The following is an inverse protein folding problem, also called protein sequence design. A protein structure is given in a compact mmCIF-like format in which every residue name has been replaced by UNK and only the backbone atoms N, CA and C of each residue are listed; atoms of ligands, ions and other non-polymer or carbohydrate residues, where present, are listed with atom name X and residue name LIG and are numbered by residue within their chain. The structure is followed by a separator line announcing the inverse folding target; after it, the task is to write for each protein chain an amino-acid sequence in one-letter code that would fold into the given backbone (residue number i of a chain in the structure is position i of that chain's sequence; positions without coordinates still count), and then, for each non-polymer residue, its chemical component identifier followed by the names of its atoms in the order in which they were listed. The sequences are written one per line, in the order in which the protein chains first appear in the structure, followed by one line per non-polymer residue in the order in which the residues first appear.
data_IF_328479179600
#
_entry.id   IF_328479179600
#
_cell.length_a   1.000
_cell.length_b   1.000
_cell.length_c   1.000
_cell.angle_alpha   90.00
_cell.angle_beta   90.00
_cell.angle_gamma   90.00
#
_symmetry.space_group_name_H-M   'P 1'
#
loop_
_entity.id
_entity.type
_entity.pdbx_description
1 polymer ?
#
# COMPACT_ATOMS: atom_id res chain seq x y z
N UNK A 1 14.07 -6.84 2.19
CA UNK A 1 13.62 -6.45 3.38
C UNK A 1 12.48 -7.48 4.20
N UNK A 2 12.31 -8.02 5.34
CA UNK A 2 11.42 -8.98 5.63
C UNK A 2 10.45 -8.81 5.75
N UNK A 3 9.48 -9.05 5.31
CA UNK A 3 8.21 -9.27 4.99
C UNK A 3 7.17 -9.76 6.47
N UNK A 4 8.05 -10.42 6.96
CA UNK A 4 7.82 -11.74 7.77
C UNK A 4 6.79 -12.41 7.71
N UNK A 5 4.94 -12.33 8.21
CA UNK A 5 4.13 -13.38 8.02
C UNK A 5 3.62 -12.56 6.89
N UNK A 6 3.50 -11.27 6.27
CA UNK A 6 2.88 -11.33 5.57
C UNK A 6 3.10 -11.72 4.27
N UNK A 7 2.15 -11.71 3.50
CA UNK A 7 1.43 -12.11 2.10
C UNK A 7 1.97 -11.48 0.73
N UNK A 8 0.73 -10.53 1.20
CA UNK A 8 1.01 -9.10 0.40
C UNK A 8 0.72 -7.96 1.37
N UNK A 9 1.17 -6.86 1.15
CA UNK A 9 1.29 -5.50 1.42
C UNK A 9 0.67 -4.67 0.52
N UNK A 10 -0.63 -3.70 0.14
CA UNK A 10 -0.61 -2.27 -0.37
C UNK A 10 -0.44 -1.48 0.61
N UNK A 11 0.25 -0.14 0.16
CA UNK A 11 0.70 1.25 0.81
C UNK A 11 0.53 2.34 -0.41
N UNK A 12 -0.16 3.65 0.22
CA UNK A 12 -0.70 4.57 0.20
C UNK A 12 0.20 5.39 0.59
N UNK A 13 1.28 6.75 0.07
CA UNK A 13 1.81 7.87 0.65
C UNK A 13 0.59 8.26 1.17
N UNK A 14 0.83 8.89 2.43
CA UNK A 14 0.39 9.59 2.94
C UNK A 14 0.09 11.09 3.11
N UNK A 15 0.98 11.54 1.83
CA UNK A 15 0.81 12.55 1.22
C UNK A 15 -0.57 12.50 0.22
N UNK A 16 -0.90 11.70 -0.16
CA UNK A 16 -2.33 11.70 -0.67
C UNK A 16 -3.59 11.58 -0.18
N UNK A 17 -3.35 11.27 1.51
CA UNK A 17 -4.05 11.79 2.24
C UNK A 17 -4.50 12.90 2.55
N UNK A 18 -3.49 13.99 2.27
CA UNK A 18 -3.66 15.36 1.87
C UNK A 18 -4.20 16.04 1.22
N UNK A 19 -4.14 15.36 0.16
CA UNK A 19 -5.97 15.47 -1.19
C UNK A 19 -6.87 15.48 -0.49
N UNK A 20 -7.39 14.35 0.18
CA UNK A 20 -8.32 13.94 0.59
C UNK A 20 -8.97 14.66 1.38
N UNK A 21 -8.24 15.52 2.46
CA UNK A 21 -8.61 15.75 3.62
C UNK A 21 -8.67 17.19 3.14
N UNK A 22 -8.13 17.46 1.94
CA UNK A 22 -8.52 18.91 1.26
C UNK A 22 -9.27 18.97 0.67
N UNK A 23 -9.81 18.05 0.14
CA UNK A 23 -11.10 18.00 -0.79
C UNK A 23 -12.21 17.82 0.10
N UNK A 24 -12.58 16.95 1.75
CA UNK A 24 -13.03 16.91 2.93
C UNK A 24 -13.61 18.59 2.83
N UNK A 25 -12.45 19.27 3.20
CA UNK A 25 -12.65 20.57 3.78
C UNK A 25 -13.18 21.45 2.70
N UNK A 26 -12.86 21.20 1.42
CA UNK A 26 -13.89 21.95 0.51
C UNK A 26 -14.96 21.87 0.58
N UNK A 27 -15.82 20.44 0.58
CA UNK A 27 -17.03 19.85 -0.11
C UNK A 27 -17.97 20.26 1.19
N UNK A 28 -17.15 19.52 2.83
CA UNK A 28 -17.73 19.28 3.76
C UNK A 28 -18.21 21.06 4.57
N UNK A 29 -19.15 21.83 4.49
CA UNK A 29 -19.09 22.82 5.59
C UNK A 29 -19.13 22.42 6.88
N UNK A 30 -19.84 21.32 7.71
CA UNK A 30 -19.39 20.53 9.01
C UNK A 30 -17.80 20.55 9.42
N UNK A 31 -16.89 20.35 8.24
CA UNK A 31 -15.74 20.28 8.42
C UNK A 31 -14.92 21.64 8.48
N UNK A 32 -15.42 22.96 7.94
CA UNK A 32 -14.87 24.31 7.87
C UNK A 32 -15.24 24.69 9.03
N UNK A 33 -16.62 24.64 9.41
CA UNK A 33 -17.18 25.53 10.63
C UNK A 33 -17.82 24.58 11.30
N UNK A 34 -17.41 24.43 12.23
CA UNK A 34 -18.55 23.15 14.16
C UNK A 34 -19.08 24.28 14.80
N UNK A 35 -19.72 24.06 14.62
CA UNK A 35 -20.76 24.86 16.22
C UNK A 35 -21.35 23.92 16.89
N UNK A 36 -21.50 24.17 18.23
CA UNK A 36 -21.76 23.52 19.50
C UNK A 36 -23.37 23.96 18.77
N UNK A 37 -24.12 22.87 19.54
CA UNK A 37 -25.72 23.06 19.33
C UNK A 37 -26.00 23.62 20.50
N UNK A 38 -25.63 24.22 21.54
CA UNK A 38 -26.02 24.76 22.18
C UNK A 38 -25.43 26.12 22.08
N UNK A 39 -24.42 26.45 21.15
CA UNK A 39 -23.78 27.89 21.11
C UNK A 39 -22.87 28.07 21.88
N UNK A 40 -22.33 27.57 22.78
CA UNK A 40 -20.96 27.56 23.57
C UNK A 40 -19.97 27.80 22.70
N UNK A 41 -19.93 27.47 21.43
CA UNK A 41 -18.66 27.28 20.72
C UNK A 41 -19.01 27.48 19.16
N UNK A 42 -17.75 28.21 18.42
CA UNK A 42 -17.55 28.12 16.83
C UNK A 42 -16.60 27.77 16.80
N UNK A 43 -16.00 26.88 16.14
CA UNK A 43 -14.49 26.57 15.48
C UNK A 43 -14.82 27.17 13.72
N UNK A 44 -13.87 27.76 13.48
CA UNK A 44 -13.86 27.78 11.93
C UNK A 44 -12.34 27.70 11.29
N UNK A 45 -12.12 26.62 10.92
CA UNK A 45 -10.88 25.95 10.60
C UNK A 45 -10.34 26.35 9.15
N UNK A 46 -9.16 26.54 9.33
CA UNK A 46 -7.91 26.58 8.17
C UNK A 46 -8.04 25.07 7.62
N UNK A 47 -7.68 24.69 6.23
CA UNK A 47 -7.25 24.03 5.39
C UNK A 47 -6.55 22.63 6.48
N UNK A 48 -6.76 21.66 7.14
CA UNK A 48 -6.12 20.73 7.91
C UNK A 48 -4.92 20.04 6.67
N UNK A 49 -3.76 19.88 8.06
CA UNK A 49 -2.72 19.47 7.44
C UNK A 49 -1.85 18.03 8.04
N UNK A 50 -1.87 17.46 7.36
CA UNK A 50 -1.63 15.61 7.41
C UNK A 50 -0.13 16.03 7.63
N UNK A 51 0.07 15.31 8.88
CA UNK A 51 1.80 15.42 9.67
C UNK A 51 2.12 14.01 9.96
N UNK A 52 3.48 13.87 9.83
CA UNK A 52 3.75 12.74 10.60
C UNK A 52 4.78 13.13 11.32
N UNK A 53 5.35 12.84 12.62
CA UNK A 53 6.25 13.01 13.62
C UNK A 53 6.66 12.05 14.25
N UNK A 54 8.21 11.99 14.41
CA UNK A 54 9.30 11.43 14.39
C UNK A 54 9.81 11.58 16.12
N UNK A 55 9.07 11.37 17.06
CA UNK A 55 9.20 11.61 18.51
C UNK A 55 9.54 10.24 19.47
N UNK A 56 10.36 9.63 18.46
CA UNK A 56 10.77 7.68 19.58
C UNK A 56 9.68 6.93 19.16
N UNK A 57 7.89 7.34 18.68
CA UNK A 57 6.97 6.84 18.28
C UNK A 57 6.85 7.19 17.15
N UNK A 58 7.06 6.57 15.78
CA UNK A 58 6.68 6.84 14.38
C UNK A 58 4.67 7.04 14.73
N UNK A 59 4.46 8.73 14.23
CA UNK A 59 2.86 8.48 14.39
C UNK A 59 2.34 9.13 13.31
N UNK A 60 1.23 9.61 12.90
CA UNK A 60 0.42 10.38 12.39
C UNK A 60 -0.44 11.35 13.05
N UNK A 61 -0.83 12.62 11.96
CA UNK A 61 -1.86 13.62 12.82
C UNK A 61 -2.53 14.30 11.94
N UNK A 62 -3.43 15.25 12.39
CA UNK A 62 -3.34 16.23 11.44
C UNK A 62 -3.35 17.46 12.20
N UNK A 63 -3.02 18.71 11.80
CA UNK A 63 -2.53 19.77 12.40
C UNK A 63 -3.48 20.75 11.98
N UNK A 64 -4.18 20.83 12.89
CA UNK A 64 -4.87 22.14 12.56
C UNK A 64 -4.69 23.37 13.50
N UNK A 65 -5.77 24.83 12.08
CA UNK A 65 -5.27 26.24 12.83
C UNK A 65 -6.79 26.57 12.40
N UNK A 66 -6.78 27.64 13.29
CA UNK A 66 -8.22 28.16 12.64
C UNK A 66 -8.70 29.24 13.45
N UNK A 67 -9.97 29.77 13.73
CA UNK A 67 -10.44 30.71 14.86
C UNK A 67 -11.77 30.48 15.87
N UNK A 68 -11.32 30.29 17.16
CA UNK A 68 -12.43 30.13 18.29
C UNK A 68 -13.23 31.07 18.10
N UNK A 69 -14.19 31.00 18.72
CA UNK A 69 -15.66 31.71 18.74
C UNK A 69 -16.14 31.05 20.28
N UNK A 70 -16.20 31.63 21.16
CA UNK A 70 -16.76 31.34 22.68
C UNK A 70 -17.74 32.17 22.90
N UNK A 71 -19.07 31.28 23.14
CA UNK A 71 -20.35 31.99 23.39
C UNK A 71 -21.05 33.47 22.21
N UNK A 72 -21.33 34.49 22.69
CA UNK A 72 -21.46 35.40 21.90
C UNK A 72 -20.40 36.44 21.65
N UNK A 73 -19.22 35.95 22.35
CA UNK A 73 -17.83 36.68 22.11
C UNK A 73 -18.20 36.85 20.46
N UNK A 74 -17.37 37.83 20.00
CA UNK A 74 -17.18 38.05 18.29
C UNK A 74 -15.90 38.07 18.10
N UNK A 75 -14.74 38.41 19.48
CA UNK A 75 -13.85 38.38 18.86
C UNK A 75 -13.05 36.68 19.15
N UNK A 76 -12.39 36.65 17.82
CA UNK A 76 -11.84 35.24 17.16
C UNK A 76 -10.31 34.95 18.33
N UNK A 77 -10.12 33.68 18.59
CA UNK A 77 -8.84 33.20 19.83
C UNK A 77 -8.21 32.37 18.35
N UNK A 78 -7.15 32.77 18.18
CA UNK A 78 -6.56 32.30 17.09
C UNK A 78 -6.12 30.62 17.77
N UNK A 79 -6.48 29.63 17.26
CA UNK A 79 -5.65 28.15 17.58
C UNK A 79 -4.98 27.40 16.78
N UNK A 80 -4.20 26.76 17.45
CA UNK A 80 -3.43 25.55 16.50
C UNK A 80 -3.38 24.59 17.12
N UNK A 81 -3.63 23.52 16.65
CA UNK A 81 -3.91 22.26 17.46
C UNK A 81 -3.28 20.73 16.82
N UNK A 82 -2.51 19.88 17.45
CA UNK A 82 -2.24 18.61 16.43
C UNK A 82 -3.07 17.46 17.21
N UNK A 83 -3.43 16.69 16.60
CA UNK A 83 -4.52 15.64 16.84
C UNK A 83 -4.09 14.56 16.05
N UNK A 84 -3.89 13.63 16.90
CA UNK A 84 -3.10 11.98 16.72
C UNK A 84 -4.40 11.28 16.06
N UNK A 85 -3.55 10.71 14.70
CA UNK A 85 -4.96 9.64 14.25
C UNK A 85 -3.76 8.18 14.27
N UNK A 86 -5.08 7.56 14.14
CA UNK A 86 -4.22 5.74 14.03
C UNK A 86 -4.90 4.83 13.29
N UNK A 87 -4.34 4.46 11.94
CA UNK A 87 -4.70 3.20 11.27
C UNK A 87 -5.04 2.50 11.61
N UNK A 88 -6.08 1.90 11.55
CA UNK A 88 -7.18 0.59 12.10
C UNK A 88 -7.72 -0.25 11.18
N UNK A 89 -7.85 -1.28 11.50
CA UNK A 89 -9.20 -2.03 10.08
C UNK A 89 -10.42 -2.04 11.08
N UNK A 90 -10.96 -1.46 10.62
CA UNK A 90 -12.57 -0.80 10.67
C UNK A 90 -13.21 -2.06 9.74
N UNK A 91 -14.89 -2.06 10.11
CA UNK A 91 -16.03 -2.76 9.05
C UNK A 91 -16.62 -1.81 8.14
N UNK A 92 -16.85 -2.49 6.80
CA UNK A 92 -18.27 -1.26 6.19
C UNK A 92 -19.64 -2.23 6.65
N UNK A 93 -20.75 -1.77 6.60
CA UNK A 93 -22.06 -2.31 6.41
C UNK A 93 -22.06 -3.38 6.49
N UNK A 94 -21.66 -4.19 5.07
CA UNK A 94 -21.75 -5.48 4.76
C UNK A 94 -20.58 -6.79 6.13
N UNK A 95 -19.71 -5.85 7.07
CA UNK A 95 -19.02 -6.49 8.05
C UNK A 95 -17.69 -6.81 7.23
N UNK A 96 -17.28 -6.34 6.09
CA UNK A 96 -16.33 -6.58 5.48
C UNK A 96 -14.65 -5.53 6.16
N UNK A 97 -13.82 -5.90 6.02
CA UNK A 97 -12.98 -5.31 6.99
C UNK A 97 -12.17 -4.41 5.94
N UNK A 98 -11.85 -2.88 6.40
CA UNK A 98 -11.80 -1.76 5.75
C UNK A 98 -10.22 -1.23 6.43
N UNK A 99 -9.52 -0.42 5.66
CA UNK A 99 -8.82 0.44 6.43
C UNK A 99 -9.36 2.04 6.91
N UNK A 100 -9.28 2.05 7.99
CA UNK A 100 -9.82 3.40 8.59
C UNK A 100 -8.82 4.08 9.35
N UNK A 101 -9.06 5.45 9.56
CA UNK A 101 -8.31 6.65 10.38
C UNK A 101 -9.20 6.54 11.91
N UNK A 102 -8.23 6.49 12.83
CA UNK A 102 -9.66 6.52 13.73
C UNK A 102 -9.00 7.72 14.59
N UNK A 103 -9.36 8.31 15.05
CA UNK A 103 -9.01 9.57 16.76
C UNK A 103 -8.25 9.10 17.80
N UNK A 104 -6.75 9.24 17.68
CA UNK A 104 -6.39 8.59 19.20
C UNK A 104 -6.05 9.41 20.18
N UNK A 105 -5.50 10.99 20.02
CA UNK A 105 -5.77 11.93 21.00
C UNK A 105 -5.65 12.91 20.53
N UNK A 106 -5.45 14.18 21.43
CA UNK A 106 -5.31 15.61 21.21
C UNK A 106 -3.20 15.58 22.07
N UNK A 107 -2.59 15.51 20.96
CA UNK A 107 -1.21 15.75 21.84
C UNK A 107 -0.66 17.30 21.81
N UNK A 108 -1.31 18.43 21.50
CA UNK A 108 -1.03 20.04 21.42
C UNK A 108 -2.11 20.58 21.32
N UNK A 109 -2.12 21.96 22.17
CA UNK A 109 -3.73 22.51 21.76
C UNK A 109 -2.62 24.03 22.14
N UNK A 110 -2.45 25.17 21.24
CA UNK A 110 -2.49 26.67 21.75
C UNK A 110 -3.43 27.76 21.07
N UNK A 111 -3.68 28.61 22.06
CA UNK A 111 -3.92 28.27 23.69
C UNK A 111 -4.75 27.28 24.11
N UNK A 112 -4.00 27.09 25.37
CA UNK A 112 -4.96 25.83 26.20
C UNK A 112 -6.38 25.60 26.15
N UNK A 113 -6.76 26.88 26.39
CA UNK A 113 -8.66 27.47 26.50
C UNK A 113 -9.33 26.67 25.34
N UNK A 114 -8.69 26.37 24.10
CA UNK A 114 -9.07 25.76 23.12
C UNK A 114 -9.26 24.08 22.75
N UNK A 115 -8.77 23.63 24.19
CA UNK A 115 -8.21 22.10 24.11
C UNK A 115 -9.39 21.22 24.59
N UNK A 116 -10.59 21.93 25.54
CA UNK A 116 -11.42 20.84 25.14
C UNK A 116 -12.64 20.67 24.54
N UNK A 117 -12.74 22.64 23.78
CA UNK A 117 -13.28 22.57 22.39
C UNK A 117 -12.83 21.62 21.27
N UNK A 118 -11.41 21.36 21.24
CA UNK A 118 -10.77 20.67 20.15
C UNK A 118 -10.68 19.15 20.43
N UNK A 119 -11.07 18.62 21.75
CA UNK A 119 -11.13 17.17 21.97
C UNK A 119 -12.60 17.19 21.70
N UNK A 120 -13.69 17.90 21.85
CA UNK A 120 -15.27 17.53 21.52
C UNK A 120 -15.35 17.95 20.37
N UNK A 121 -15.02 18.44 19.38
CA UNK A 121 -15.00 18.44 18.07
C UNK A 121 -14.58 17.08 17.50
N UNK A 122 -13.32 16.72 18.25
CA UNK A 122 -12.28 15.57 17.40
C UNK A 122 -12.05 14.70 17.96
N UNK A 123 -13.11 14.39 19.33
CA UNK A 123 -12.95 13.33 19.95
C UNK A 123 -14.14 12.05 19.46
N UNK A 124 -14.21 11.24 19.15
CA UNK A 124 -14.93 9.83 18.41
C UNK A 124 -16.32 10.06 18.07
N UNK A 125 -16.92 10.92 18.74
CA UNK A 125 -18.41 11.41 19.22
C UNK A 125 -18.60 12.71 17.93
N UNK A 126 -17.61 13.12 18.19
CA UNK A 126 -17.44 14.67 17.25
C UNK A 126 -17.19 14.65 15.96
N UNK A 127 -17.73 15.79 15.61
CA UNK A 127 -17.70 16.16 13.97
C UNK A 127 -17.07 15.91 13.07
N UNK A 128 -16.00 16.29 13.49
CA UNK A 128 -14.24 15.37 12.29
C UNK A 128 -14.24 14.48 12.69
N UNK A 129 -13.99 13.23 13.42
CA UNK A 129 -14.22 12.47 13.61
C UNK A 129 -15.25 11.41 12.79
N UNK A 130 -16.61 11.80 12.82
CA UNK A 130 -17.18 11.20 11.65
C UNK A 130 -17.50 11.76 10.27
N UNK A 131 -16.19 12.74 10.12
CA UNK A 131 -16.25 12.50 8.43
C UNK A 131 -14.91 12.29 8.27
N UNK A 132 -14.30 11.74 9.33
CA UNK A 132 -13.05 11.20 8.45
C UNK A 132 -13.63 9.38 8.85
N UNK A 133 -14.09 9.26 9.73
CA UNK A 133 -14.72 7.86 9.34
C UNK A 133 -15.48 7.06 8.70
N UNK A 134 -16.33 8.08 8.20
CA UNK A 134 -16.64 8.46 6.65
C UNK A 134 -15.29 7.78 5.37
N UNK A 135 -14.13 8.04 5.91
CA UNK A 135 -12.73 7.89 4.93
C UNK A 135 -12.97 6.26 5.05
N UNK A 136 -13.48 5.23 4.58
CA UNK A 136 -13.42 3.70 4.22
C UNK A 136 -12.71 3.34 3.15
N UNK A 137 -11.38 2.78 3.36
CA UNK A 137 -10.61 2.18 2.26
C UNK A 137 -10.88 0.92 2.47
N UNK A 138 -11.54 0.59 1.22
CA UNK A 138 -11.93 -0.96 0.94
C UNK A 138 -10.30 -1.60 0.05
N UNK A 139 -9.71 -1.97 0.85
CA UNK A 139 -8.49 -2.26 0.29
C UNK A 139 -8.41 -3.92 0.37
N UNK A 140 -8.78 -4.57 1.76
CA UNK A 140 -8.45 -5.56 1.81
C UNK A 140 -9.59 -6.51 0.97
N UNK A 141 -10.34 -6.71 0.56
CA UNK A 141 -11.29 -7.28 -0.25
C UNK A 141 -10.60 -7.74 -1.59
N UNK A 142 -10.41 -6.90 -2.29
CA UNK A 142 -9.20 -7.29 -3.92
C UNK A 142 -7.82 -7.79 -2.86
N UNK A 143 -7.40 -7.29 -1.85
CA UNK A 143 -6.04 -8.44 -1.20
C UNK A 143 -6.10 -9.92 -0.97
N UNK A 144 -7.36 -10.13 0.23
CA UNK A 144 -7.32 -11.37 -0.06
C UNK A 144 -7.91 -11.92 -0.22
N UNK A 145 -8.98 -11.57 -1.78
CA UNK A 145 -9.40 -12.65 -3.00
C UNK A 145 -8.14 -12.40 -3.63
N UNK A 146 -7.26 -11.96 -4.11
CA UNK A 146 -6.02 -12.13 -5.06
C UNK A 146 -5.29 -13.16 -4.56
N UNK A 147 -4.84 -13.18 -3.29
CA UNK A 147 -4.02 -14.34 -1.95
C UNK A 147 -5.11 -15.29 -2.23
N UNK A 148 -6.20 -15.67 -1.93
CA UNK A 148 -6.84 -16.54 -1.75
C UNK A 148 -6.79 -17.65 -3.30
N UNK A 149 -7.30 -16.58 -4.44
CA UNK A 149 -7.17 -17.47 -5.96
C UNK A 149 -6.00 -17.85 -6.19
N UNK A 150 -4.80 -17.21 -5.32
CA UNK A 150 -3.39 -18.18 -5.76
C UNK A 150 -3.02 -19.27 -4.42
N UNK A 151 -3.36 -19.35 -3.32
CA UNK A 151 -3.47 -20.26 -2.25
C UNK A 151 -4.57 -21.67 -2.84
N UNK A 152 -5.76 -20.93 -3.19
CA UNK A 152 -6.64 -22.17 -2.97
C UNK A 152 -7.46 -22.01 -4.56
N UNK A 153 -6.86 -22.45 -5.50
CA UNK A 153 -7.41 -22.29 -6.82
C UNK A 153 -9.03 -23.36 -6.36
N UNK A 154 -9.84 -22.59 -6.91
CA UNK A 154 -11.36 -23.13 -7.67
C UNK A 154 -12.30 -23.42 -6.14
N UNK A 155 -11.48 -22.83 -5.32
CA UNK A 155 -12.71 -23.39 -3.83
C UNK A 155 -13.27 -22.17 -3.72
N UNK A 156 -14.55 -21.77 -2.51
CA UNK A 156 -15.08 -20.44 -2.65
C UNK A 156 -14.26 -19.95 -1.68
N UNK A 157 -14.32 -18.40 -1.89
CA UNK A 157 -13.44 -17.55 -0.79
C UNK A 157 -13.94 -17.77 0.51
N UNK A 158 -12.68 -17.82 1.05
CA UNK A 158 -13.07 -18.32 2.96
C UNK A 158 -12.31 -17.14 3.65
N UNK A 159 -12.61 -15.91 3.42
CA UNK A 159 -11.89 -14.68 4.39
C UNK A 159 -11.34 -15.34 5.95
N UNK A 160 -11.98 -16.44 6.16
CA UNK A 160 -11.78 -16.19 7.76
C UNK A 160 -10.54 -17.45 8.20
N UNK A 161 -10.08 -17.66 6.47
CA UNK A 161 -8.29 -18.17 6.47
C UNK A 161 -7.63 -17.01 6.51
N UNK A 162 -7.84 -15.52 6.64
CA UNK A 162 -7.05 -14.10 5.92
C UNK A 162 -6.93 -13.48 7.98
N UNK A 163 -5.98 -13.09 8.21
CA UNK A 163 -5.84 -11.84 9.35
C UNK A 163 -5.04 -10.64 8.26
N UNK A 164 -5.90 -9.56 8.48
CA UNK A 164 -5.07 -8.28 8.03
C UNK A 164 -4.59 -7.60 9.01
N UNK A 165 -3.98 -6.13 8.43
CA UNK A 165 -3.94 -5.26 9.53
C UNK A 165 -3.84 -3.97 8.33
N UNK A 166 -4.13 -2.66 9.13
CA UNK A 166 -4.14 -1.38 8.77
C UNK A 166 -3.21 -0.58 9.79
N UNK A 167 -1.71 -0.29 9.03
CA UNK A 167 -1.03 0.47 10.25
C UNK A 167 -0.06 1.28 9.16
N UNK A 168 0.64 2.35 10.14
CA UNK A 168 1.64 3.21 9.67
C UNK A 168 3.04 3.10 9.53
N UNK A 169 3.24 2.95 8.06
CA UNK A 169 4.70 2.61 7.68
C UNK A 169 5.59 3.26 8.00
N UNK A 170 6.64 3.22 8.74
CA UNK A 170 7.70 4.14 8.14
C UNK A 170 9.25 4.03 7.76
N UNK A 171 9.07 4.99 7.35
CA UNK A 171 10.17 5.25 6.11
C UNK A 171 11.30 4.57 6.51
N UNK A 172 11.91 3.78 5.51
CA UNK A 172 12.49 2.37 5.82
C UNK A 172 13.65 2.61 4.52
N UNK A 173 15.21 2.05 4.44
CA UNK A 173 16.18 1.67 3.61
C UNK A 173 15.52 0.34 2.97
N UNK A 174 15.12 0.55 1.84
CA UNK A 174 14.67 -0.35 0.83
C UNK A 174 15.91 -0.31 -0.28
N UNK A 175 16.71 -1.55 -0.38
CA UNK A 175 17.26 -2.30 -1.33
C UNK A 175 16.75 -2.15 -2.68
N UNK A 176 17.51 -2.53 -3.84
CA UNK A 176 16.65 -2.69 -4.76
C UNK A 176 18.27 -2.77 -6.26
N UNK A 177 18.33 -4.36 -5.36
CA UNK A 177 19.55 -4.83 -6.85
C UNK A 177 18.86 -4.35 -8.24
N UNK A 178 19.89 -3.82 -9.44
CA UNK A 178 20.14 -3.62 -10.97
C UNK A 178 20.50 -4.20 -11.49
N UNK A 179 20.10 -5.53 -12.12
CA UNK A 179 20.94 -6.66 -12.84
C UNK A 179 20.81 -6.13 -14.46
N UNK A 180 21.85 -6.46 -14.52
CA UNK A 180 22.00 -6.47 -16.45
C UNK A 180 22.28 -7.85 -17.22
N UNK A 181 22.19 -8.10 -18.05
CA UNK A 181 22.45 -9.00 -18.89
C UNK A 181 24.42 -9.29 -19.18
N UNK A 182 24.78 -9.91 -19.14
CA UNK A 182 26.26 -10.73 -19.25
C UNK A 182 26.33 -11.24 -20.49
N UNK A 183 27.36 -11.59 -21.41
CA UNK A 183 27.87 -12.40 -21.87
C UNK A 183 28.94 -13.18 -21.31
N UNK A 184 28.26 -14.89 -20.99
CA UNK A 184 29.42 -15.35 -20.22
C UNK A 184 29.94 -16.66 -21.08
N UNK A 185 30.91 -16.52 -22.10
CA UNK A 185 30.92 -17.91 -23.63
C UNK A 185 30.13 -17.50 -23.99
N UNK A 186 29.07 -18.20 -24.95
CA UNK A 186 28.04 -18.31 -25.79
C UNK A 186 26.38 -18.39 -25.20
N UNK A 187 26.59 -17.79 -23.59
CA UNK A 187 25.90 -17.47 -22.91
C UNK A 187 25.21 -16.35 -22.36
N UNK A 188 23.92 -15.69 -22.13
CA UNK A 188 23.13 -14.86 -21.64
C UNK A 188 23.35 -14.52 -20.70
N UNK A 189 23.96 -14.61 -19.75
CA UNK A 189 23.48 -14.83 -17.77
C UNK A 189 23.15 -13.41 -17.14
N UNK A 190 22.50 -13.14 -15.76
CA UNK A 190 22.00 -12.02 -14.86
C UNK A 190 23.54 -11.90 -14.41
N UNK A 191 23.54 -10.75 -14.40
CA UNK A 191 24.97 -10.14 -13.63
C UNK A 191 24.25 -8.60 -12.39
N UNK A 192 24.70 -8.77 -11.57
CA UNK A 192 24.43 -7.63 -9.69
C UNK A 192 25.52 -6.41 -10.78
N UNK A 193 25.03 -5.55 -11.30
CA UNK A 193 25.52 -4.32 -11.44
C UNK A 193 25.88 -3.39 -10.63
N UNK A 194 24.92 -2.44 -9.56
CA UNK A 194 24.45 -1.74 -8.72
C UNK A 194 23.45 -2.45 -7.41
N UNK A 195 23.96 -2.52 -6.71
CA UNK A 195 22.49 -2.48 -5.03
C UNK A 195 22.54 -0.76 -4.68
N UNK A 196 21.46 -0.43 -5.15
CA UNK A 196 20.80 0.98 -4.63
C UNK A 196 20.16 0.73 -3.38
N UNK A 197 20.05 1.63 -2.67
CA UNK A 197 19.42 2.29 -1.52
C UNK A 197 18.31 2.95 -1.40
N UNK A 198 17.01 3.10 -1.37
CA UNK A 198 16.32 4.30 -1.27
C UNK A 198 15.81 4.10 -0.30
N UNK A 199 15.42 5.42 0.67
CA UNK A 199 14.65 5.90 1.54
C UNK A 199 13.37 5.97 1.06
N UNK A 200 12.02 4.91 1.83
CA UNK A 200 10.51 5.06 1.74
C UNK A 200 9.98 6.28 2.14
N UNK A 201 9.12 6.76 1.89
CA UNK A 201 8.06 7.93 2.05
C UNK A 201 7.26 7.04 3.44
N UNK A 202 6.46 7.80 3.97
CA UNK A 202 5.63 7.77 5.17
C UNK A 202 4.45 7.01 4.74
N UNK A 203 3.59 6.14 4.78
CA UNK A 203 2.56 5.53 4.12
C UNK A 203 1.65 4.55 4.86
N UNK A 204 0.21 4.70 4.47
CA UNK A 204 -0.61 3.76 5.15
C UNK A 204 -0.19 2.59 4.80
N UNK A 205 -0.20 1.48 5.63
CA UNK A 205 0.24 0.04 4.92
C UNK A 205 -0.92 -0.73 4.88
N UNK A 206 -2.07 -1.65 4.08
CA UNK A 206 -2.71 -2.90 4.53
C UNK A 206 -1.97 -3.91 3.86
N UNK A 207 -2.24 -4.74 5.09
CA UNK A 207 -1.18 -6.16 5.35
C UNK A 207 -1.87 -7.35 4.93
N UNK A 208 -1.96 -8.43 4.39
CA UNK A 208 -2.59 -9.72 4.30
C UNK A 208 -1.67 -10.76 4.78
N UNK A 209 -2.17 -11.20 5.79
CA UNK A 209 -1.34 -13.38 6.15
C UNK A 209 -2.32 -14.09 6.47
N UNK A 210 -1.61 -15.06 6.92
CA UNK A 210 -3.06 -16.09 7.15
C UNK A 210 -3.58 -16.34 8.12
N UNK A 211 -4.82 -16.89 8.49
CA UNK A 211 -5.10 -16.93 10.13
C UNK A 211 -4.12 -17.40 10.93
N UNK A 212 -4.45 -16.85 12.24
CA UNK A 212 -3.09 -16.88 12.95
C UNK A 212 -1.70 -16.98 12.83
N UNK A 213 -1.35 -16.12 11.98
CA UNK A 213 -0.19 -15.40 11.59
C UNK A 213 -0.05 -13.81 11.88
N UNK A 214 0.96 -13.11 12.32
CA UNK A 214 0.98 -11.85 12.97
C UNK A 214 1.46 -11.02 11.18
N UNK A 215 0.33 -10.30 10.71
CA UNK A 215 0.27 -9.41 9.53
C UNK A 215 0.97 -8.25 9.38
N UNK A 216 1.76 -7.89 10.76
CA UNK A 216 2.78 -6.46 10.64
C UNK A 216 3.65 -7.05 10.61
N UNK A 217 4.65 -6.65 9.32
CA UNK A 217 6.28 -6.99 9.63
C UNK A 217 7.14 -6.32 10.62
N UNK A 218 7.58 -6.91 10.83
CA UNK A 218 8.61 -6.11 12.51
C UNK A 218 9.15 -4.60 12.03
N UNK A 219 8.90 -3.98 13.09
CA UNK A 219 9.68 -2.22 12.66
C UNK A 219 8.17 -1.29 11.55
N UNK A 220 7.35 -2.34 11.47
CA UNK A 220 6.18 -1.74 10.62
C UNK A 220 7.08 -1.05 9.24
N UNK A 221 7.70 -0.89 8.69
CA UNK A 221 8.13 -0.33 7.51
C UNK A 221 6.90 0.38 6.47
N UNK A 222 7.57 1.12 5.95
CA UNK A 222 6.78 1.58 4.41
C UNK A 222 7.52 0.99 3.56
N UNK A 223 6.61 0.77 2.58
CA UNK A 223 7.20 0.16 0.81
C UNK A 223 7.16 1.31 -0.08
N UNK A 224 6.41 2.40 -0.25
CA UNK A 224 6.68 3.18 -0.73
C UNK A 224 7.92 4.37 -1.57
N UNK A 225 7.95 4.20 -2.94
CA UNK A 225 8.94 5.58 -3.00
C UNK A 225 8.52 6.71 -2.91
N UNK A 226 9.59 7.73 -2.95
CA UNK A 226 9.07 9.24 -3.13
C UNK A 226 8.84 9.31 -4.50
N UNK A 227 7.34 9.98 -4.71
CA UNK A 227 6.89 10.45 -5.89
C UNK A 227 5.95 9.36 -6.81
N UNK A 228 5.74 7.65 -6.08
CA UNK A 228 5.25 6.83 -6.87
C UNK A 228 3.83 7.40 -6.15
N UNK A 229 3.61 7.56 -4.83
CA UNK A 229 2.12 7.89 -4.48
C UNK A 229 1.52 6.29 -3.61
N UNK A 230 1.75 4.90 -4.39
CA UNK A 230 1.68 3.80 -4.25
C UNK A 230 2.38 3.06 -4.19
N UNK A 231 2.51 1.67 -3.22
CA UNK A 231 3.34 0.60 -3.85
C UNK A 231 2.73 -0.96 -3.65
N UNK A 232 2.80 -1.93 -4.11
CA UNK A 232 2.22 -3.13 -4.25
C UNK A 232 3.55 -3.86 -4.01
N UNK A 233 3.36 -4.72 -2.55
CA UNK A 233 4.66 -6.29 -2.67
C UNK A 233 3.76 -7.31 -2.27
N UNK A 234 4.54 -8.31 -2.58
CA UNK A 234 3.75 -9.57 -2.59
C UNK A 234 5.08 -10.84 -2.19
N UNK A 235 4.64 -11.79 -1.03
CA UNK A 235 5.83 -12.98 -1.63
C UNK A 235 6.56 -13.51 -2.25
N UNK A 236 7.71 -13.68 -2.79
CA UNK A 236 7.89 -14.52 -3.38
C UNK A 236 7.54 -16.26 -4.02
N UNK A 237 6.38 -16.26 -3.01
CA UNK A 237 5.91 -17.38 -3.38
C UNK A 237 4.28 -17.40 -3.62
N UNK A 238 3.69 -16.49 -3.07
CA UNK A 238 2.62 -15.95 -3.88
C UNK A 238 2.72 -16.06 -4.96
N UNK A 239 3.79 -15.13 -5.61
CA UNK A 239 4.54 -14.28 -7.09
C UNK A 239 4.68 -16.01 -8.25
N UNK A 240 5.25 -16.88 -7.08
CA UNK A 240 5.71 -18.43 -7.77
C UNK A 240 4.70 -19.36 -7.83
N UNK A 241 3.31 -19.76 -7.38
CA UNK A 241 2.24 -20.00 -7.30
C UNK A 241 1.15 -19.32 -8.03
N UNK A 242 1.21 -17.94 -8.21
CA UNK A 242 0.76 -17.31 -9.56
C UNK A 242 1.18 -17.52 -10.70
N UNK A 243 2.77 -17.76 -10.83
CA UNK A 243 3.18 -18.12 -12.52
C UNK A 243 2.69 -19.64 -12.73
N UNK A 244 3.05 -20.43 -11.70
CA UNK A 244 2.57 -21.93 -11.78
C UNK A 244 1.11 -22.25 -11.86
N UNK A 245 0.30 -21.35 -11.71
CA UNK A 245 -1.34 -21.43 -12.36
C UNK A 245 -1.51 -21.11 -13.55
N UNK A 246 -0.90 -20.44 -13.95
CA UNK A 246 -0.65 -19.82 -15.57
C UNK A 246 0.26 -20.67 -16.48
N UNK A 247 1.11 -21.13 -15.75
CA UNK A 247 2.15 -22.46 -16.68
C UNK A 247 1.51 -23.12 -16.83
N UNK A 248 0.17 -24.02 -15.99
CA UNK A 248 -0.59 -25.08 -16.17
C UNK A 248 -1.59 -24.72 -17.03
N UNK A 249 -1.56 -23.41 -17.65
CA UNK A 249 -2.76 -23.63 -18.64
C UNK A 249 -2.53 -23.26 -20.38
N UNK A 250 -0.71 -23.38 -20.35
CA UNK A 250 0.19 -22.98 -21.38
C UNK A 250 -0.07 -24.18 -22.12
N UNK A 251 0.10 -25.57 -21.92
CA UNK A 251 0.20 -26.84 -22.77
C UNK A 251 -1.39 -27.41 -23.23
N UNK A 252 -0.72 -27.46 -24.21
CA UNK A 252 -1.66 -27.68 -25.67
C UNK A 252 -2.49 -26.42 -26.10
N UNK A 253 -1.89 -25.50 -25.73
CA UNK A 253 -2.31 -23.78 -26.75
C UNK A 253 -0.98 -23.80 -28.28
N UNK A 254 -1.61 -23.23 -28.61
CA UNK A 254 -0.77 -23.17 -30.09
C UNK A 254 -0.42 -21.74 -30.22
N UNK A 255 0.87 -21.21 -29.89
CA UNK A 255 1.60 -19.79 -30.40
C UNK A 255 2.09 -19.58 -31.07
N UNK A 256 1.91 -18.34 -32.18
CA UNK A 256 2.48 -18.51 -33.66
C UNK A 256 2.86 -19.87 -34.39
N UNK A 257 1.61 -20.84 -34.31
CA UNK A 257 2.61 -22.13 -35.07
C UNK A 257 2.85 -23.54 -34.23
N UNK A 258 3.40 -23.22 -32.92
CA UNK A 258 4.28 -23.93 -32.18
C UNK A 258 2.85 -24.39 -31.12
N UNK A 259 2.85 -25.85 -31.33
CA UNK A 259 1.76 -26.47 -30.39
C UNK A 259 2.51 -26.49 -28.94
N UNK A 260 2.43 -25.29 -28.15
CA UNK A 260 3.03 -26.23 -26.17
C UNK A 260 2.45 -27.15 -25.88
N UNK A 261 3.91 -28.01 -25.38
CA UNK A 261 3.69 -29.44 -24.61
C UNK A 261 3.96 -29.09 -23.26
N UNK A 262 4.90 -28.50 -22.91
CA UNK A 262 5.22 -28.05 -21.70
C UNK A 262 5.80 -26.86 -21.57
N UNK A 263 5.22 -25.77 -20.58
CA UNK A 263 5.58 -24.63 -20.03
C UNK A 263 5.60 -24.33 -17.99
N UNK A 264 7.13 -24.45 -17.64
CA UNK A 264 7.42 -23.83 -16.57
C UNK A 264 7.77 -22.27 -16.21
N UNK A 265 7.29 -21.77 -15.26
CA UNK A 265 8.21 -20.46 -14.82
C UNK A 265 8.68 -20.07 -13.33
N UNK A 266 9.10 -20.17 -13.32
CA UNK A 266 9.85 -19.35 -11.53
C UNK A 266 10.43 -17.65 -11.09
N UNK A 267 9.90 -16.97 -10.15
CA UNK A 267 10.61 -16.12 -9.89
C UNK A 267 11.85 -16.02 -9.22
N UNK A 268 12.72 -15.53 -9.55
CA UNK A 268 13.63 -15.16 -8.87
C UNK A 268 14.41 -13.51 -8.61
N UNK A 269 15.34 -13.43 -7.76
CA UNK A 269 15.43 -12.44 -7.55
C UNK A 269 16.14 -11.13 -8.31
N UNK A 270 16.24 -11.48 -9.99
CA UNK A 270 16.42 -10.53 -10.95
C UNK A 270 15.09 -10.19 -12.25
N UNK A 271 14.48 -11.40 -11.99
CA UNK A 271 13.47 -11.80 -12.88
C UNK A 271 12.32 -12.83 -12.74
N UNK A 272 12.25 -13.72 -14.13
CA UNK A 272 11.23 -15.13 -13.87
C UNK A 272 12.41 -15.92 -14.83
N UNK A 273 12.92 -16.86 -14.65
CA UNK A 273 13.15 -18.13 -15.25
C UNK A 273 12.12 -18.67 -16.21
N UNK A 274 12.16 -18.79 -17.53
CA UNK A 274 10.91 -19.40 -18.40
C UNK A 274 11.81 -21.19 -18.59
N UNK A 275 11.12 -21.84 -19.11
CA UNK A 275 11.62 -23.67 -19.67
C UNK A 275 10.16 -23.86 -20.27
N UNK A 276 10.62 -23.95 -21.59
CA UNK A 276 9.38 -24.80 -21.98
C UNK A 276 9.74 -25.85 -23.33
N UNK A 277 9.05 -26.51 -23.85
CA UNK A 277 8.76 -27.01 -25.16
C UNK A 277 7.51 -26.98 -25.68
N UNK A 278 7.72 -27.23 -27.25
CA UNK A 278 6.35 -27.48 -28.22
C UNK A 278 6.77 -28.02 -29.43
N UNK A 279 5.75 -28.35 -30.37
CA UNK A 279 6.12 -28.94 -31.56
C UNK A 279 5.52 -28.03 -32.59
N UNK A 280 6.03 -28.27 -34.07
CA UNK A 280 5.30 -27.46 -34.71
C UNK A 280 5.92 -28.32 -36.19
N UNK A 281 5.49 -28.98 -37.29
CA UNK A 281 5.53 -29.59 -38.17
C UNK A 281 6.79 -30.60 -38.09
N UNK A 282 6.88 -31.40 -37.02
CA UNK A 282 7.91 -32.50 -37.11
C UNK A 282 9.42 -32.21 -36.27
N UNK A 283 8.86 -30.90 -36.15
CA UNK A 283 10.59 -30.07 -34.93
C UNK A 283 9.99 -30.18 -33.59
N UNK A 284 10.73 -30.22 -32.64
CA UNK A 284 10.52 -30.43 -31.29
C UNK A 284 11.24 -28.98 -30.89
N UNK A 285 10.74 -28.03 -30.41
CA UNK A 285 11.22 -26.50 -30.16
C UNK A 285 11.30 -26.66 -28.54
N UNK A 286 12.49 -26.68 -27.96
CA UNK A 286 12.89 -26.32 -26.59
C UNK A 286 13.10 -25.16 -26.59
N UNK A 287 13.18 -24.42 -25.16
CA UNK A 287 13.50 -22.95 -24.81
C UNK A 287 13.64 -22.74 -23.35
N UNK A 288 14.74 -22.14 -23.22
CA UNK A 288 15.06 -22.02 -21.61
C UNK A 288 15.81 -20.86 -21.72
N UNK A 289 15.40 -19.73 -20.93
CA UNK A 289 16.03 -18.25 -20.25
C UNK A 289 15.87 -17.80 -19.34
N UNK A 290 15.77 -16.83 -19.20
CA UNK A 290 15.51 -15.90 -18.56
C UNK A 290 14.99 -14.63 -18.42
N UNK A 291 14.11 -13.51 -18.06
CA UNK A 291 13.61 -12.30 -18.39
C UNK A 291 13.93 -11.65 -17.29
N UNK A 292 14.92 -10.51 -17.62
CA UNK A 292 15.62 -9.79 -16.65
C UNK A 292 14.41 -8.07 -16.30
N UNK A 293 13.75 -8.36 -15.81
CA UNK A 293 13.18 -7.04 -15.91
C UNK A 293 13.56 -6.19 -14.86
N UNK A 294 14.23 -4.74 -15.81
CA UNK A 294 14.91 -3.91 -15.11
C UNK A 294 14.10 -2.84 -15.39
N UNK A 295 13.47 -1.93 -14.02
CA UNK A 295 12.87 -0.95 -13.98
C UNK A 295 14.18 0.59 -13.70
N UNK A 296 13.75 0.85 -14.90
CA UNK A 296 14.58 2.69 -14.60
C UNK A 296 13.30 3.61 -14.57
N UNK A 297 13.91 4.17 -13.08
CA UNK A 297 13.32 4.83 -12.85
C UNK A 297 13.35 6.01 -13.08
N UNK A 298 11.84 7.10 -12.65
CA UNK A 298 12.10 8.66 -13.20
C UNK A 298 10.47 8.46 -13.66
N UNK A 299 9.94 10.05 -13.95
CA UNK A 299 8.55 10.43 -13.86
C UNK A 299 7.74 9.37 -15.19
N UNK A 300 8.22 8.98 -15.65
CA UNK A 300 7.86 7.72 -17.04
C UNK A 300 8.60 6.79 -16.97
N UNK A 301 8.41 5.99 -15.47
CA UNK A 301 9.59 5.17 -15.53
C UNK A 301 9.23 3.56 -16.45
N UNK A 302 10.38 3.19 -17.03
CA UNK A 302 9.80 1.99 -17.86
C UNK A 302 10.86 1.28 -17.53
N UNK A 303 9.33 0.14 -17.44
CA UNK A 303 10.03 -1.71 -17.23
C UNK A 303 10.65 -2.52 -18.78
N UNK A 304 11.72 -1.86 -18.91
CA UNK A 304 12.68 -2.69 -19.75
C UNK A 304 12.47 -4.52 -19.33
N UNK A 305 12.07 -5.49 -20.22
CA UNK A 305 12.39 -6.80 -20.38
C UNK A 305 13.52 -7.11 -20.90
N UNK A 306 14.77 -7.66 -20.31
CA UNK A 306 15.14 -8.33 -21.35
C UNK A 306 15.32 -10.09 -21.64
N UNK A 307 15.32 -10.96 -22.56
CA UNK A 307 14.90 -11.98 -22.57
C UNK A 307 16.39 -12.62 -22.75
N UNK A 308 16.99 -13.64 -21.89
CA UNK A 308 17.89 -14.44 -22.29
C UNK A 308 17.35 -15.83 -22.77
N UNK A 309 16.31 -16.28 -23.60
CA UNK A 309 15.52 -17.56 -24.22
C UNK A 309 16.14 -17.97 -25.09
N UNK A 310 17.36 -18.94 -24.75
CA UNK A 310 18.17 -19.95 -25.93
C UNK A 310 17.17 -21.15 -26.47
N UNK A 311 16.88 -21.28 -27.69
CA UNK A 311 15.86 -21.93 -28.55
C UNK A 311 16.37 -22.89 -28.98
N UNK A 312 16.64 -24.19 -28.46
CA UNK A 312 17.09 -25.41 -29.72
C UNK A 312 15.76 -26.44 -30.65
N UNK A 313 15.75 -26.30 -31.91
CA UNK A 313 14.96 -26.94 -32.39
C UNK A 313 15.61 -28.42 -33.66
#
# INVERSE_FOLDING_TARGET
MNTGSSLQLFALDVDLLQGVVNFLHEVLPSFRTIEDPDGAYRLELEPPLVETRDGGNFRMGIHLRGQLFLDANPNAILFDAWVRLRPEVGTDDDGNPVGVLVFDAVEEVIPPIAEPVVAEAFGPDGTVASALDALKLDVFSALTESVHDQLFPGTPFDRDAFSVAFYLGRPASMARPVWQIRLDGDHYVPDLDLDVSYATVPALVASVALAGQEPVPPAAPSIVRPGTGLALMTTAQLFDLRFALEAATIPGTVLQGLTMDSFASSSTDYGFDITGEGHKTGATVSFSGSLVAQFRGGVGGQLIMRSTIDTDV
#
